data_IF_977857112858
#
_entry.id   IF_977857112858
#
_cell.length_a   1.000
_cell.length_b   1.000
_cell.length_c   1.000
_cell.angle_alpha   90.00
_cell.angle_beta   90.00
_cell.angle_gamma   90.00
#
_symmetry.space_group_name_H-M   'P 1'
#
loop_
_entity.id
_entity.type
_entity.pdbx_description
1 polymer ?
#
# COMPACT_ATOMS: atom_id res chain seq x y z
N UNK A 1 0.03 6.13 44.20
CA UNK A 1 0.84 5.61 42.96
C UNK A 1 0.60 3.83 42.65
N UNK A 2 0.28 4.14 41.02
CA UNK A 2 0.27 2.40 40.52
C UNK A 2 0.31 3.38 39.15
N UNK A 3 1.75 3.50 38.24
CA UNK A 3 1.32 4.09 37.12
C UNK A 3 0.82 2.67 36.26
N UNK A 4 0.09 2.84 35.62
CA UNK A 4 -0.72 1.51 34.74
C UNK A 4 0.88 1.47 33.72
N UNK A 5 1.63 0.33 33.86
CA UNK A 5 2.02 0.11 32.61
C UNK A 5 1.81 0.19 30.96
N UNK A 6 2.08 0.75 30.55
CA UNK A 6 2.09 1.60 29.20
C UNK A 6 1.94 -0.10 28.39
N UNK A 7 0.76 -0.40 27.71
CA UNK A 7 0.63 -1.30 26.53
C UNK A 7 1.76 -1.81 25.47
N UNK A 8 2.96 -2.36 25.56
CA UNK A 8 3.66 -2.14 23.95
C UNK A 8 2.62 -1.64 22.71
N UNK A 9 3.51 -1.10 22.02
CA UNK A 9 2.65 -0.74 21.10
C UNK A 9 2.91 -2.33 19.63
N UNK A 10 0.95 -2.34 19.97
CA UNK A 10 1.38 -3.51 18.60
C UNK A 10 1.13 -3.60 17.06
N UNK A 11 2.07 -3.74 16.38
CA UNK A 11 1.62 -3.45 14.55
C UNK A 11 0.86 -4.86 13.93
N UNK A 12 -0.44 -4.23 13.48
CA UNK A 12 -1.24 -5.54 12.92
C UNK A 12 -1.50 -5.19 11.74
N UNK A 13 -1.76 -6.16 10.62
CA UNK A 13 -1.65 -6.36 9.53
C UNK A 13 -3.43 -6.21 8.94
N UNK A 14 -4.13 -6.22 10.15
CA UNK A 14 -6.01 -6.35 10.11
C UNK A 14 -6.17 -4.99 9.89
N UNK A 15 -7.63 -5.02 10.05
CA UNK A 15 -7.95 -3.76 10.33
C UNK A 15 -8.72 -4.39 11.42
N UNK A 16 -8.39 -2.68 12.61
CA UNK A 16 -8.74 -2.78 13.88
C UNK A 16 -10.25 -1.90 14.19
N UNK A 17 -10.59 -2.71 14.89
CA UNK A 17 -12.18 -1.50 15.41
C UNK A 17 -11.29 -0.78 16.85
N UNK A 18 -11.54 -0.02 17.34
CA UNK A 18 -10.41 0.83 18.33
C UNK A 18 -11.57 0.74 19.60
N UNK A 19 -13.07 0.50 19.29
CA UNK A 19 -13.47 0.56 20.55
C UNK A 19 -13.87 -0.95 21.27
N UNK A 20 -14.05 -1.52 19.82
CA UNK A 20 -14.40 -3.13 20.15
C UNK A 20 -13.21 -4.13 20.63
N UNK A 21 -12.03 -3.61 20.12
CA UNK A 21 -10.86 -4.58 20.64
C UNK A 21 -9.99 -3.95 21.55
N UNK A 22 -10.54 -2.79 22.29
CA UNK A 22 -10.19 -2.02 23.23
C UNK A 22 -8.66 -1.42 23.01
N UNK A 23 -8.36 -0.78 22.49
CA UNK A 23 -7.15 0.29 22.04
C UNK A 23 -7.53 1.46 22.40
N UNK A 24 -6.77 1.74 22.98
CA UNK A 24 -6.34 3.24 23.37
C UNK A 24 -6.38 4.44 22.43
N UNK A 25 -5.32 4.34 21.46
CA UNK A 25 -5.17 4.49 20.36
C UNK A 25 -4.67 3.77 18.98
N UNK A 26 -5.31 4.21 17.88
CA UNK A 26 -4.76 3.43 16.68
C UNK A 26 -4.45 4.32 15.72
N UNK A 27 -3.25 3.92 15.21
CA UNK A 27 -2.57 4.53 13.86
C UNK A 27 -3.33 3.84 12.58
N UNK A 28 -3.73 4.05 11.75
CA UNK A 28 -4.36 3.68 10.60
C UNK A 28 -4.40 4.90 9.10
N UNK A 29 -4.57 4.11 7.92
CA UNK A 29 -4.20 4.99 6.99
C UNK A 29 -5.80 5.42 6.44
N UNK A 30 -6.40 6.49 5.95
CA UNK A 30 -7.63 6.89 5.75
C UNK A 30 -8.40 7.38 6.62
N UNK A 31 -9.90 8.16 5.94
CA UNK A 31 -10.46 8.99 6.99
C UNK A 31 -10.77 7.91 7.87
N UNK A 32 -11.03 8.33 9.31
CA UNK A 32 -12.45 7.65 10.24
C UNK A 32 -13.60 7.40 9.64
N UNK A 33 -14.35 6.27 9.31
CA UNK A 33 -15.34 6.04 9.14
C UNK A 33 -16.18 6.86 10.26
N UNK A 34 -17.42 7.29 10.26
CA UNK A 34 -18.88 7.63 10.77
C UNK A 34 -18.14 6.99 12.36
N UNK A 35 -17.73 8.04 13.00
CA UNK A 35 -17.67 7.44 14.64
C UNK A 35 -17.46 8.87 15.57
N UNK A 36 -17.71 8.67 16.85
CA UNK A 36 -17.28 9.07 17.87
C UNK A 36 -16.25 9.47 18.43
N UNK A 37 -14.89 8.78 17.56
CA UNK A 37 -13.51 9.01 17.34
C UNK A 37 -13.63 10.69 17.35
N UNK A 38 -11.98 10.80 18.31
CA UNK A 38 -11.37 11.71 17.31
C UNK A 38 -10.18 11.57 16.67
N UNK A 39 -10.30 11.47 15.54
CA UNK A 39 -8.98 11.83 14.22
C UNK A 39 -8.23 13.00 14.31
N UNK A 40 -6.64 12.40 14.49
CA UNK A 40 -5.62 13.52 14.07
C UNK A 40 -4.80 12.94 12.66
N UNK A 41 -4.86 14.14 11.97
CA UNK A 41 -4.06 13.97 10.97
C UNK A 41 -2.37 13.74 11.63
N UNK A 42 -2.20 12.89 11.49
CA UNK A 42 -0.40 12.94 11.83
C UNK A 42 0.67 13.19 10.62
N UNK A 43 0.28 13.41 9.47
CA UNK A 43 0.95 13.16 8.21
C UNK A 43 0.29 12.49 6.88
N UNK A 44 1.05 13.16 5.53
CA UNK A 44 0.62 12.40 4.37
C UNK A 44 1.12 11.49 3.62
N UNK A 45 0.52 9.81 3.60
CA UNK A 45 1.04 8.97 3.08
C UNK A 45 1.19 9.21 1.41
N UNK A 46 2.21 8.85 0.73
CA UNK A 46 2.69 9.23 -0.60
C UNK A 46 2.99 7.50 -1.00
N UNK A 47 1.90 7.02 -1.57
CA UNK A 47 2.70 5.87 -2.37
C UNK A 47 2.93 6.09 -4.37
N UNK A 48 3.87 5.38 -4.25
CA UNK A 48 5.36 5.25 -5.28
C UNK A 48 4.91 4.05 -5.95
N UNK A 49 4.75 3.85 -7.52
CA UNK A 49 5.33 2.57 -8.53
C UNK A 49 6.03 2.70 -8.17
N UNK A 50 6.70 1.26 -7.91
CA UNK A 50 8.20 0.08 -7.69
C UNK A 50 8.44 -0.23 -8.25
N UNK A 51 9.46 -1.04 -8.61
CA UNK A 51 9.83 -2.39 -9.26
C UNK A 51 11.21 -2.52 -8.96
N UNK A 52 11.73 -4.36 -9.08
CA UNK A 52 12.81 -4.53 -8.97
C UNK A 52 14.24 -3.23 -10.14
N UNK A 53 15.11 -3.55 -9.56
CA UNK A 53 16.20 -2.92 -10.26
C UNK A 53 16.13 -3.54 -11.46
N UNK A 54 16.33 -4.95 -11.68
CA UNK A 54 16.62 -6.14 -12.68
C UNK A 54 15.25 -5.96 -13.53
N UNK A 55 14.03 -6.21 -13.01
CA UNK A 55 13.00 -5.87 -14.22
C UNK A 55 12.53 -4.33 -15.12
N UNK A 56 12.86 -3.50 -13.92
CA UNK A 56 13.41 -2.33 -14.92
C UNK A 56 14.52 -1.65 -15.92
N UNK A 57 15.46 -2.54 -15.39
CA UNK A 57 16.73 -2.55 -16.35
C UNK A 57 15.80 -3.04 -18.06
N UNK A 58 15.16 -4.28 -17.36
CA UNK A 58 14.97 -4.86 -19.02
C UNK A 58 13.81 -4.30 -19.50
N UNK A 59 12.87 -3.36 -19.28
CA UNK A 59 11.89 -2.40 -19.43
C UNK A 59 12.57 -1.16 -19.64
N UNK A 60 13.55 -0.69 -19.80
CA UNK A 60 14.10 0.79 -20.04
C UNK A 60 13.53 0.55 -21.73
N UNK A 61 13.22 2.15 -22.40
CA UNK A 61 12.69 2.66 -23.47
C UNK A 61 11.50 1.88 -23.77
N UNK A 62 10.66 1.11 -22.68
CA UNK A 62 9.34 0.51 -23.15
C UNK A 62 8.08 1.41 -22.83
N UNK A 63 8.79 1.96 -21.69
CA UNK A 63 7.66 2.95 -20.70
C UNK A 63 8.00 4.38 -21.07
N UNK A 64 7.36 4.89 -21.66
CA UNK A 64 7.47 6.51 -21.73
C UNK A 64 6.02 7.29 -21.70
N UNK A 65 4.58 6.23 -21.25
CA UNK A 65 3.23 7.31 -21.09
C UNK A 65 2.85 6.11 -20.20
N UNK A 66 1.80 6.75 -18.98
CA UNK A 66 1.32 5.50 -17.96
C UNK A 66 0.62 4.60 -18.50
N UNK A 67 0.10 4.82 -19.64
CA UNK A 67 -1.01 3.72 -20.19
C UNK A 67 -0.45 2.52 -20.64
N UNK A 68 1.12 2.62 -20.89
CA UNK A 68 2.08 1.33 -20.94
C UNK A 68 1.70 0.22 -19.64
N UNK A 69 1.78 0.84 -18.39
CA UNK A 69 1.76 0.42 -17.04
C UNK A 69 0.38 -0.74 -17.12
N UNK A 70 -0.38 -0.49 -17.38
CA UNK A 70 -1.70 -1.79 -18.13
C UNK A 70 -1.02 -3.13 -18.17
N UNK A 71 -0.27 -3.18 -19.90
CA UNK A 71 0.47 -4.20 -20.22
C UNK A 71 1.03 -5.15 -19.82
N UNK A 72 1.80 -4.67 -18.17
CA UNK A 72 2.83 -4.41 -17.37
C UNK A 72 2.52 -5.53 -16.63
N UNK A 73 2.36 -6.78 -15.71
CA UNK A 73 2.07 -7.34 -14.48
C UNK A 73 2.28 -7.13 -13.27
N UNK A 74 1.53 -6.70 -12.21
CA UNK A 74 1.90 -5.93 -11.02
C UNK A 74 1.39 -6.68 -9.96
N UNK A 75 1.67 -6.36 -8.21
CA UNK A 75 1.05 -7.33 -7.45
C UNK A 75 0.26 -6.01 -6.82
N UNK A 76 -0.78 -6.42 -5.95
CA UNK A 76 -1.48 -5.51 -5.52
C UNK A 76 -1.02 -6.13 -3.78
N UNK A 77 -0.99 -4.97 -3.19
CA UNK A 77 -1.58 -4.82 -1.57
C UNK A 77 -2.06 -3.69 -1.80
N UNK A 78 -3.12 -5.07 -0.98
CA UNK A 78 -4.63 -4.57 -1.18
C UNK A 78 -5.45 -3.64 0.00
N UNK A 79 -4.17 -2.59 0.30
CA UNK A 79 -4.64 -0.93 0.98
C UNK A 79 -5.52 -0.47 0.20
N UNK A 80 -6.05 -0.15 -0.92
CA UNK A 80 -6.95 0.90 -1.74
C UNK A 80 -8.14 -0.27 -1.71
N UNK A 81 -8.69 -1.21 -0.89
CA UNK A 81 -9.54 -2.05 -1.74
C UNK A 81 -9.62 -2.25 -3.05
N UNK A 82 -11.01 -2.56 -3.89
CA UNK A 82 -10.81 -3.24 -5.11
C UNK A 82 -10.98 -2.33 -6.25
N UNK A 83 -10.41 -1.15 -5.89
CA UNK A 83 -9.92 0.42 -6.76
C UNK A 83 -9.18 0.24 -7.95
N UNK A 84 -9.64 0.19 -8.80
CA UNK A 84 -8.02 0.76 -9.98
C UNK A 84 -7.00 2.05 -9.18
N UNK A 85 -6.16 1.62 -9.06
CA UNK A 85 -4.98 2.47 -8.10
C UNK A 85 -5.02 3.80 -9.95
N UNK A 86 -5.93 5.10 -8.75
CA UNK A 86 -5.24 6.10 -9.70
C UNK A 86 -3.91 6.51 -9.52
N UNK A 87 -2.80 6.45 -10.51
CA UNK A 87 -0.98 7.11 -11.09
C UNK A 87 -1.41 8.56 -11.43
N UNK A 88 -0.67 9.47 -11.01
CA UNK A 88 -0.50 10.59 -11.29
C UNK A 88 0.83 10.33 -11.76
N UNK A 89 0.75 11.19 -12.81
CA UNK A 89 1.86 11.52 -13.77
C UNK A 89 1.94 13.44 -14.15
N UNK A 90 2.85 13.68 -13.89
CA UNK A 90 2.89 15.32 -13.89
C UNK A 90 1.60 16.05 -13.73
N UNK A 91 1.29 15.89 -12.82
CA UNK A 91 -0.37 16.14 -11.81
C UNK A 91 -1.76 16.13 -12.92
N UNK A 92 -1.22 14.99 -13.68
CA UNK A 92 -2.59 14.49 -14.24
C UNK A 92 -3.05 12.81 -13.40
N UNK A 93 -4.11 12.35 -13.22
CA UNK A 93 -4.78 11.57 -12.83
C UNK A 93 -5.44 10.30 -14.52
N UNK A 94 -4.06 9.60 -14.21
CA UNK A 94 -4.39 8.27 -14.78
C UNK A 94 -5.01 6.62 -14.08
N UNK A 95 -6.15 6.58 -14.51
CA UNK A 95 -6.57 5.32 -13.60
C UNK A 95 -5.74 4.11 -14.65
N UNK A 96 -5.54 3.38 -14.18
CA UNK A 96 -5.09 1.90 -14.46
C UNK A 96 -5.34 1.01 -14.15
N UNK A 97 -5.69 -0.65 -15.14
CA UNK A 97 -6.02 -2.04 -14.92
C UNK A 97 -5.25 -2.74 -15.07
N UNK A 98 -4.22 -2.44 -14.50
CA UNK A 98 -2.91 -3.94 -15.16
C UNK A 98 -3.74 -5.06 -14.60
N UNK A 99 -2.78 -6.14 -15.34
CA UNK A 99 -3.11 -7.75 -14.94
C UNK A 99 -2.44 -7.84 -13.62
N UNK A 100 -3.23 -8.02 -12.69
CA UNK A 100 -2.42 -8.35 -11.04
C UNK A 100 -2.24 -10.01 -11.24
N UNK A 101 -1.32 -9.95 -10.81
CA UNK A 101 -0.23 -12.12 -11.01
C UNK A 101 -0.51 -11.83 -9.96
N UNK A 102 -0.33 -11.33 -8.89
CA UNK A 102 -0.19 -11.80 -7.01
C UNK A 102 -1.08 -10.72 -5.98
N UNK A 103 -1.61 -10.83 -4.91
CA UNK A 103 -2.18 -10.14 -3.89
C UNK A 103 -1.58 -10.36 -2.80
N UNK A 104 -1.08 -9.47 -2.22
CA UNK A 104 -0.39 -9.67 -0.62
C UNK A 104 -1.84 -9.07 0.29
N UNK A 105 -1.73 -9.77 1.63
CA UNK A 105 -1.94 -9.05 2.63
C UNK A 105 -1.19 -8.25 3.63
N UNK A 106 0.07 -8.22 3.57
CA UNK A 106 1.26 -6.98 4.25
C UNK A 106 1.76 -6.17 3.03
N UNK A 107 2.11 -5.56 3.19
CA UNK A 107 3.32 -4.67 2.53
C UNK A 107 4.66 -4.91 2.52
N UNK A 108 5.15 -5.33 3.86
CA UNK A 108 6.59 -6.61 3.75
C UNK A 108 6.25 -7.61 3.15
N UNK A 109 5.45 -8.53 2.68
CA UNK A 109 5.70 -9.72 1.66
C UNK A 109 5.58 -9.01 0.28
N UNK A 110 4.86 -7.77 0.03
CA UNK A 110 4.91 -7.17 -1.19
C UNK A 110 6.57 -7.13 -1.75
N UNK A 111 7.04 -6.12 -0.46
CA UNK A 111 8.37 -5.62 -0.66
C UNK A 111 9.32 -6.75 -1.13
N UNK A 112 9.54 -7.66 -0.09
CA UNK A 112 10.00 -8.59 -0.19
C UNK A 112 10.21 -9.78 -1.70
N UNK A 113 8.63 -9.81 -2.40
CA UNK A 113 8.55 -10.35 -3.84
C UNK A 113 9.43 -9.56 -4.46
N UNK A 114 9.07 -7.96 -4.41
CA UNK A 114 10.03 -7.11 -5.34
C UNK A 114 11.27 -7.53 -5.70
N UNK A 115 12.01 -7.38 -4.20
CA UNK A 115 13.02 -7.61 -3.91
C UNK A 115 13.99 -9.03 -4.25
N UNK A 116 13.23 -10.09 -3.99
CA UNK A 116 13.74 -11.60 -3.69
C UNK A 116 13.30 -12.32 -4.99
N UNK A 117 12.39 -12.22 -5.48
CA UNK A 117 11.60 -13.06 -6.40
C UNK A 117 12.23 -13.34 -7.32
N UNK A 118 12.81 -14.93 -7.84
CA UNK A 118 13.24 -14.78 -9.25
C UNK A 118 12.42 -14.52 -10.55
N UNK A 119 11.21 -14.31 -10.40
CA UNK A 119 10.34 -14.30 -11.15
C UNK A 119 10.06 -12.55 -11.82
N UNK A 120 11.19 -12.69 -11.78
CA UNK A 120 11.50 -10.37 -12.18
C UNK A 120 10.29 -10.23 -13.04
N UNK A 121 9.41 -10.36 -13.16
CA UNK A 121 8.53 -9.98 -14.16
C UNK A 121 7.12 -8.83 -13.61
N UNK A 122 7.57 -8.87 -12.19
CA UNK A 122 6.28 -7.81 -11.98
C UNK A 122 6.93 -6.70 -11.46
N UNK A 123 5.67 -5.92 -11.70
CA UNK A 123 5.59 -4.16 -11.05
C UNK A 123 5.04 -4.95 -9.51
#
# INVERSE_FOLDING_TARGET
MVGKGFAPAQAVDNMVDPIKDGYDVVFGPGPLQDSTLIALKVFDLNLFLCASSDFVAQTKGQITAPAQLNALPFIDFGFCGPRKPPTTKLDRRHELSPRVRARANNFQVCKKYILHHPDQRLL
#
